data_IF_179495631487
#
_entry.id   IF_179495631487
#
_cell.length_a   1.000
_cell.length_b   1.000
_cell.length_c   1.000
_cell.angle_alpha   90.00
_cell.angle_beta   90.00
_cell.angle_gamma   90.00
#
_symmetry.space_group_name_H-M   'P 1'
#
loop_
_entity.id
_entity.type
_entity.pdbx_description
1 polymer ?
#
# COMPACT_ATOMS: atom_id res chain seq x y z
N UNK A 1 -1.20 17.18 0.39
CA UNK A 1 -0.63 16.15 -0.12
C UNK A 1 0.15 15.59 -0.60
N UNK A 2 0.94 13.78 -0.59
CA UNK A 2 2.18 13.52 -1.02
C UNK A 2 2.26 13.17 -1.89
N UNK A 3 3.21 14.00 -3.03
CA UNK A 3 3.36 13.62 -4.75
C UNK A 3 4.31 12.25 -4.73
N UNK A 4 3.84 11.41 -6.31
CA UNK A 4 4.58 10.59 -6.20
C UNK A 4 6.08 10.45 -6.06
N UNK A 5 6.87 9.34 -5.87
CA UNK A 5 8.26 9.66 -6.23
C UNK A 5 8.38 8.08 -6.89
N UNK A 6 8.71 8.18 -8.19
CA UNK A 6 8.68 6.74 -8.69
C UNK A 6 10.34 6.23 -8.94
N UNK A 7 10.38 5.26 -9.14
CA UNK A 7 11.65 4.43 -8.76
C UNK A 7 12.13 5.40 -10.72
N UNK A 8 13.39 4.71 -10.72
CA UNK A 8 14.17 5.20 -11.99
C UNK A 8 14.03 4.29 -12.97
N UNK A 9 13.70 4.64 -14.45
CA UNK A 9 13.28 3.88 -15.38
C UNK A 9 11.20 3.41 -15.28
N UNK A 10 10.94 4.14 -14.45
CA UNK A 10 9.48 4.07 -14.51
C UNK A 10 9.28 5.18 -15.24
N UNK A 11 7.77 4.81 -16.33
CA UNK A 11 7.53 6.18 -17.31
C UNK A 11 5.85 6.89 -16.05
N UNK A 12 6.62 7.98 -15.61
CA UNK A 12 5.41 8.41 -14.95
C UNK A 12 4.52 9.17 -15.60
N UNK A 13 4.30 9.11 -17.01
CA UNK A 13 3.24 10.07 -17.55
C UNK A 13 2.30 8.72 -17.93
N UNK A 14 3.06 7.55 -18.24
CA UNK A 14 2.01 6.25 -18.56
C UNK A 14 1.94 5.93 -16.88
N UNK A 15 1.85 5.84 -16.14
CA UNK A 15 1.42 5.76 -14.87
C UNK A 15 0.76 5.82 -13.71
N UNK A 16 0.66 7.73 -14.18
CA UNK A 16 0.24 8.75 -13.25
C UNK A 16 -1.42 8.33 -13.61
N UNK A 17 -2.35 7.84 -14.30
CA UNK A 17 -3.47 8.11 -14.70
C UNK A 17 -4.09 6.62 -13.59
N UNK A 18 -3.48 5.47 -13.72
CA UNK A 18 -3.65 4.59 -12.97
C UNK A 18 -3.60 4.82 -11.65
N UNK A 19 -2.23 5.51 -10.95
CA UNK A 19 -2.50 6.08 -9.24
C UNK A 19 -3.41 6.64 -9.38
N UNK A 20 -4.10 7.39 -10.24
CA UNK A 20 -5.14 8.45 -9.56
C UNK A 20 -5.93 7.71 -9.54
N UNK A 21 -6.40 6.69 -10.39
CA UNK A 21 -7.67 5.87 -9.99
C UNK A 21 -7.68 4.77 -8.61
N UNK A 22 -6.31 4.36 -8.08
CA UNK A 22 -6.19 3.53 -7.00
C UNK A 22 -6.33 5.04 -6.08
N UNK A 23 -6.27 5.81 -5.98
CA UNK A 23 -5.71 6.98 -4.70
C UNK A 23 -7.05 8.26 -4.48
N UNK A 24 -7.27 9.23 -5.91
CA UNK A 24 -8.04 10.20 -5.78
C UNK A 24 -8.97 10.05 -6.57
N UNK A 25 -9.07 9.03 -7.69
CA UNK A 25 -10.91 8.93 -8.18
C UNK A 25 -11.62 8.43 -7.61
N UNK A 26 -11.93 8.22 -5.88
CA UNK A 26 -12.80 6.73 -5.56
C UNK A 26 -11.89 5.28 -5.07
N UNK A 27 -10.70 5.62 -5.61
CA UNK A 27 -9.86 4.94 -4.94
C UNK A 27 -9.18 4.30 -3.59
N UNK A 28 -8.92 3.78 -2.89
CA UNK A 28 -8.53 4.13 -1.56
C UNK A 28 -7.34 3.45 -1.07
N UNK A 29 -6.28 3.67 -1.80
CA UNK A 29 -4.75 3.83 -1.89
C UNK A 29 -4.55 5.18 -1.11
N UNK A 30 -3.73 4.82 -0.80
CA UNK A 30 -2.59 6.27 0.30
C UNK A 30 -1.24 6.26 -0.23
N UNK A 31 -1.11 7.46 -0.63
CA UNK A 31 0.95 7.24 -0.97
C UNK A 31 1.72 7.66 0.22
N UNK A 32 2.25 7.13 0.53
CA UNK A 32 3.03 7.25 1.95
C UNK A 32 3.82 8.79 2.02
N UNK A 33 4.55 9.16 2.88
CA UNK A 33 4.56 10.67 3.02
C UNK A 33 5.67 11.28 2.41
N UNK A 34 6.45 10.46 1.80
CA UNK A 34 7.65 10.68 0.72
C UNK A 34 7.26 10.04 -0.42
N UNK A 35 5.96 10.16 -0.85
CA UNK A 35 5.92 9.38 -2.30
C UNK A 35 6.08 8.46 -2.68
N UNK A 36 7.05 7.19 -2.08
CA UNK A 36 7.46 6.28 -2.24
C UNK A 36 7.11 5.29 -2.57
N UNK A 37 5.81 4.85 -1.98
CA UNK A 37 4.81 3.62 -1.61
C UNK A 37 3.56 3.70 -1.55
N UNK A 38 2.60 2.97 -2.16
CA UNK A 38 1.25 2.98 -1.98
C UNK A 38 1.02 1.94 -0.27
N UNK A 39 0.13 2.20 -0.02
CA UNK A 39 -0.46 2.09 1.49
C UNK A 39 -1.81 1.82 1.38
N UNK A 40 -2.10 0.55 1.75
CA UNK A 40 -3.45 0.27 2.60
C UNK A 40 -4.36 -0.42 3.18
N UNK A 41 -5.31 -0.53 4.29
CA UNK A 41 -5.89 -1.93 4.69
C UNK A 41 -7.31 -2.15 3.77
N UNK A 42 -7.14 -3.72 3.98
CA UNK A 42 -8.42 -4.83 3.77
C UNK A 42 -9.45 -4.98 5.10
N UNK A 43 -10.05 -5.21 4.89
CA UNK A 43 -10.93 -5.39 6.15
C UNK A 43 -12.19 -6.84 5.39
N UNK A 44 -11.83 -8.00 6.17
CA UNK A 44 -12.99 -9.18 5.66
C UNK A 44 -14.03 -9.43 6.79
N UNK A 45 -14.89 -9.90 6.58
CA UNK A 45 -16.03 -10.42 7.64
C UNK A 45 -15.15 -11.76 8.20
N UNK A 46 -14.75 -12.88 7.76
CA UNK A 46 -14.58 -13.87 8.50
C UNK A 46 -12.97 -14.24 8.52
N UNK A 47 -12.00 -15.00 9.50
CA UNK A 47 -10.79 -15.75 9.21
C UNK A 47 -10.80 -16.27 7.76
N UNK A 48 -11.64 -17.18 7.59
CA UNK A 48 -11.72 -17.77 6.60
C UNK A 48 -11.00 -17.45 5.06
N UNK A 49 -10.76 -15.87 5.35
CA UNK A 49 -10.13 -15.79 3.78
C UNK A 49 -9.22 -14.65 3.59
N UNK A 50 -8.76 -14.52 5.10
CA UNK A 50 -7.19 -14.33 5.99
C UNK A 50 -6.54 -14.92 6.83
N UNK A 51 -5.36 -15.32 5.98
CA UNK A 51 -4.64 -16.04 7.15
C UNK A 51 -4.15 -15.31 8.40
N UNK A 52 -4.38 -13.78 8.62
CA UNK A 52 -3.87 -13.10 9.35
C UNK A 52 -5.24 -12.35 10.37
N UNK A 53 -5.91 -12.88 11.26
CA UNK A 53 -7.34 -12.64 10.95
C UNK A 53 -8.39 -12.39 10.16
N UNK A 54 -8.87 -10.57 10.20
CA UNK A 54 -10.02 -10.18 9.35
C UNK A 54 -9.75 -8.96 8.78
N UNK A 55 -8.45 -8.57 9.44
CA UNK A 55 -7.69 -7.56 8.21
C UNK A 55 -6.11 -7.36 8.16
N UNK A 56 -5.70 -7.33 6.85
CA UNK A 56 -4.44 -6.49 6.50
C UNK A 56 -4.18 -5.75 5.63
N UNK A 57 -2.70 -5.40 6.73
CA UNK A 57 -2.26 -4.37 4.93
C UNK A 57 -1.23 -4.52 4.75
N UNK A 58 -1.30 -3.81 3.55
CA UNK A 58 -0.30 -4.16 2.48
C UNK A 58 0.72 -2.80 2.42
N UNK A 59 1.48 -2.75 2.00
CA UNK A 59 2.51 -1.57 1.50
C UNK A 59 3.53 -2.07 0.26
N UNK A 60 3.11 -1.22 -1.11
CA UNK A 60 3.57 -1.65 -2.13
C UNK A 60 4.71 -1.08 -2.18
N UNK A 61 6.26 -1.42 -2.52
CA UNK A 61 7.43 -0.23 -3.15
C UNK A 61 8.32 -0.86 -3.93
N UNK A 62 9.14 -0.14 -5.08
CA UNK A 62 9.76 -0.41 -5.28
C UNK A 62 11.51 -0.46 -4.63
N UNK A 63 12.09 -1.26 -4.21
CA UNK A 63 13.41 -1.20 -3.41
C UNK A 63 14.24 -0.82 -3.78
N UNK A 64 14.63 -1.60 -5.33
CA UNK A 64 15.70 -1.27 -6.13
C UNK A 64 15.59 -1.10 -7.62
N UNK A 65 15.52 -0.09 -8.28
CA UNK A 65 16.03 1.27 -7.87
C UNK A 65 14.52 1.87 -7.09
N UNK A 66 14.94 2.77 -5.44
CA UNK A 66 13.86 2.92 -4.85
C UNK A 66 12.83 4.24 -5.31
N UNK A 67 11.63 3.56 -5.42
CA UNK A 67 10.47 4.82 -5.34
C UNK A 67 9.54 3.64 -5.84
N UNK A 68 8.14 4.48 -6.50
CA UNK A 68 7.44 3.69 -6.81
C UNK A 68 7.61 3.32 -8.19
N UNK A 69 6.93 2.15 -9.13
CA UNK A 69 7.40 1.39 -10.02
C UNK A 69 5.37 1.06 -10.80
N UNK A 70 5.57 0.45 -12.01
CA UNK A 70 4.62 0.06 -12.92
C UNK A 70 4.06 -1.21 -11.76
N UNK A 71 4.79 -1.59 -11.24
CA UNK A 71 4.51 -3.11 -10.72
C UNK A 71 3.71 -2.64 -9.45
N UNK A 72 4.24 -1.89 -8.88
CA UNK A 72 3.32 -1.88 -7.23
C UNK A 72 1.96 -1.10 -7.89
N UNK A 73 2.03 -0.04 -8.87
CA UNK A 73 0.33 0.30 -8.97
C UNK A 73 -0.73 -1.09 -9.72
N UNK A 74 -0.06 -1.92 -10.46
CA UNK A 74 -0.46 -3.63 -10.98
C UNK A 74 -0.91 -4.65 -9.83
N UNK A 75 0.14 -4.46 -8.92
CA UNK A 75 -0.16 -5.09 -7.33
C UNK A 75 -1.52 -4.82 -6.64
N UNK A 76 -1.07 -3.19 -6.36
CA UNK A 76 -2.39 -2.69 -5.96
C UNK A 76 -3.90 -2.68 -6.62
N UNK A 77 -3.77 -2.79 -7.85
CA UNK A 77 -4.97 -2.90 -8.20
C UNK A 77 -5.46 -4.46 -8.51
N UNK A 78 -4.41 -5.00 -9.04
CA UNK A 78 -4.73 -6.65 -8.40
C UNK A 78 -5.45 -7.13 -7.04
N UNK A 79 -4.83 -6.38 -6.32
CA UNK A 79 -5.40 -6.25 -5.04
C UNK A 79 -6.74 -6.32 -4.10
N UNK A 80 -7.11 -4.82 -5.16
CA UNK A 80 -8.14 -4.66 -5.04
C UNK A 80 -9.84 -4.99 -5.62
N UNK A 81 -8.96 -6.05 -6.87
CA UNK A 81 -9.71 -6.67 -7.88
C UNK A 81 -10.20 -8.10 -6.67
N UNK A 82 -9.14 -8.57 -6.27
CA UNK A 82 -8.76 -9.93 -5.41
C UNK A 82 -9.76 -9.66 -4.01
N UNK A 83 -9.97 -8.49 -3.65
CA UNK A 83 -10.94 -8.03 -2.55
C UNK A 83 -12.10 -7.67 -2.54
N UNK A 84 -12.60 -7.57 -3.53
CA UNK A 84 -14.08 -7.73 -4.29
C UNK A 84 -14.30 -8.80 -4.38
N UNK A 85 -13.92 -9.86 -4.68
CA UNK A 85 -14.11 -11.35 -5.28
C UNK A 85 -13.97 -11.87 -4.14
N UNK A 86 -13.21 -12.13 -2.97
CA UNK A 86 -13.29 -12.18 -1.45
C UNK A 86 -14.38 -11.73 -0.32
N UNK A 87 -14.84 -10.36 -0.97
CA UNK A 87 -15.96 -9.40 -0.13
C UNK A 87 -15.37 -8.57 1.08
N UNK A 88 -14.61 -7.75 0.21
CA UNK A 88 -14.24 -6.67 1.17
C UNK A 88 -15.06 -5.99 2.24
N UNK A 89 -14.96 -5.54 3.25
CA UNK A 89 -15.93 -5.21 3.64
C UNK A 89 -15.72 -3.91 3.67
N UNK A 90 -17.32 -2.33 3.33
CA UNK A 90 -16.93 -1.20 3.21
C UNK A 90 -15.91 -0.83 4.03
N UNK A 91 -15.51 0.47 4.09
CA UNK A 91 -14.64 1.17 5.26
C UNK A 91 -15.56 1.31 6.31
N UNK A 92 -15.47 1.25 7.73
CA UNK A 92 -16.24 1.89 8.53
C UNK A 92 -16.71 3.69 8.47
N UNK A 93 -17.86 3.63 8.17
CA UNK A 93 -18.40 5.21 8.78
C UNK A 93 -17.39 5.13 9.69
N UNK A 94 -16.80 6.67 9.40
CA UNK A 94 -15.59 7.26 10.52
C UNK A 94 -16.82 8.11 11.30
N UNK A 95 -17.98 8.01 12.50
CA UNK A 95 -18.45 8.17 13.53
C UNK A 95 -17.16 8.45 14.22
N UNK A 96 -17.20 10.00 15.18
CA UNK A 96 -16.98 10.93 16.00
C UNK A 96 -16.50 9.58 17.17
N UNK A 97 -16.16 8.45 17.33
CA UNK A 97 -15.80 8.02 18.71
C UNK A 97 -14.58 7.10 18.94
N UNK A 98 -14.19 8.21 19.73
CA UNK A 98 -13.04 7.16 20.89
C UNK A 98 -11.89 6.80 19.83
N UNK A 99 -10.94 7.38 20.00
CA UNK A 99 -9.53 7.02 20.52
C UNK A 99 -8.60 5.57 20.29
N UNK A 100 -9.05 4.42 19.72
CA UNK A 100 -8.71 3.04 19.51
C UNK A 100 -7.86 2.75 18.48
N UNK A 101 -8.20 3.67 17.11
CA UNK A 101 -7.60 2.61 16.01
C UNK A 101 -6.80 3.19 14.83
N UNK A 102 -6.27 4.89 15.68
CA UNK A 102 -5.67 5.89 15.02
C UNK A 102 -4.16 5.29 15.83
N UNK A 103 -3.83 4.61 16.90
CA UNK A 103 -2.94 4.49 17.71
C UNK A 103 -1.98 2.61 16.33
N UNK A 104 -3.39 1.73 16.46
CA UNK A 104 -2.93 1.20 15.43
C UNK A 104 -2.47 1.00 14.62
N UNK A 105 -3.13 2.13 13.68
CA UNK A 105 -3.11 2.48 12.08
C UNK A 105 -1.52 3.01 12.15
N UNK A 106 -0.90 3.89 12.81
CA UNK A 106 0.35 4.48 13.10
C UNK A 106 1.66 3.05 13.59
N UNK A 107 1.01 2.84 14.54
CA UNK A 107 1.84 1.23 14.99
C UNK A 107 2.43 0.64 13.58
N UNK A 108 1.02 0.39 12.48
CA UNK A 108 1.19 -0.72 11.82
C UNK A 108 2.16 0.29 10.63
N UNK A 109 1.66 1.33 10.00
CA UNK A 109 2.56 2.06 9.27
C UNK A 109 4.08 2.17 9.72
N UNK A 110 4.44 2.59 10.62
CA UNK A 110 5.69 2.44 11.59
C UNK A 110 6.16 1.55 11.60
N UNK A 111 5.87 0.03 11.58
CA UNK A 111 6.47 -1.06 11.45
C UNK A 111 6.51 -1.15 9.94
N UNK A 112 6.24 -1.33 9.18
CA UNK A 112 6.23 -1.10 7.67
C UNK A 112 7.29 -0.12 7.21
N UNK A 113 7.54 0.89 7.45
CA UNK A 113 8.39 1.90 7.65
C UNK A 113 10.23 1.46 8.01
N UNK A 114 9.75 0.34 8.96
CA UNK A 114 11.17 -0.20 9.29
C UNK A 114 11.44 -1.17 8.57
N UNK A 115 10.22 -2.07 8.42
CA UNK A 115 10.77 -2.78 7.34
C UNK A 115 11.55 -2.38 5.79
N UNK A 116 10.64 -1.42 5.07
CA UNK A 116 11.32 -1.03 3.99
C UNK A 116 12.83 -0.44 4.23
N UNK A 117 13.32 0.63 5.60
CA UNK A 117 14.05 0.88 5.62
C UNK A 117 15.31 0.00 6.29
N UNK A 118 15.05 -1.54 6.71
CA UNK A 118 16.01 -2.42 6.91
C UNK A 118 16.13 -3.22 5.58
N UNK A 119 16.14 -2.85 4.55
CA UNK A 119 16.11 -3.79 3.19
C UNK A 119 17.68 -3.87 2.59
N UNK A 120 17.98 -2.70 2.85
CA UNK A 120 19.64 -2.75 2.60
C UNK A 120 19.86 -2.46 1.45
N UNK A 121 20.87 -3.88 1.15
CA UNK A 121 21.09 -4.13 -0.70
C UNK A 121 20.67 -5.33 -1.04
N UNK A 122 19.21 -5.87 -0.37
CA UNK A 122 18.31 -7.03 -0.72
C UNK A 122 18.35 -7.50 -2.10
N UNK A 123 18.07 -6.16 -2.88
CA UNK A 123 18.13 -6.60 -4.45
C UNK A 123 19.18 -6.17 -5.31
N UNK A 124 20.06 -6.15 -4.92
CA UNK A 124 21.50 -6.02 -5.79
C UNK A 124 22.46 -7.18 -5.72
N UNK A 125 22.84 -7.91 -6.89
CA UNK A 125 23.45 -8.74 -7.11
C UNK A 125 25.13 -8.37 -6.46
N UNK A 126 25.09 -9.57 -5.09
CA UNK A 126 26.35 -9.42 -3.87
C UNK A 126 27.81 -9.49 -5.14
N UNK A 127 28.53 -8.42 -5.26
CA UNK A 127 30.31 -8.58 -5.68
C UNK A 127 30.50 -9.47 -5.09
N UNK A 128 31.23 -10.97 -5.84
CA UNK A 128 31.87 -12.17 -5.05
C UNK A 128 33.64 -11.29 -4.66
#
# INVERSE_FOLDING_TARGET
MAHPQFSAGTDAASVTPALKALTSDGGRWILTKDGAALERQFKFKTFSKTWVYNTTFIRWTTHNPAGLSDKDISMAAECDALAEQLGELPPEPTAPVAAETEDQSCAIRGLADRAAGAAGDCCTPKRK
#
